data_IF_301609185759
#
_entry.id   IF_301609185759
#
_cell.length_a   1.000
_cell.length_b   1.000
_cell.length_c   1.000
_cell.angle_alpha   90.00
_cell.angle_beta   90.00
_cell.angle_gamma   90.00
#
_symmetry.space_group_name_H-M   'P 1'
#
loop_
_entity.id
_entity.type
_entity.pdbx_description
1 polymer ?
#
# COMPACT_ATOMS: atom_id res chain seq x y z
N UNK A 1 21.88 11.36 18.09
CA UNK A 1 22.29 10.50 17.26
C UNK A 1 21.14 10.54 16.61
N UNK A 2 21.35 10.13 15.10
CA UNK A 2 19.76 9.97 14.35
C UNK A 2 18.87 9.19 14.60
N UNK A 3 17.19 10.02 14.15
CA UNK A 3 16.35 8.93 14.76
C UNK A 3 16.05 7.21 13.68
N UNK A 4 16.20 6.63 14.39
CA UNK A 4 16.27 5.00 13.34
C UNK A 4 14.78 5.53 12.21
N UNK A 5 14.78 4.96 11.15
CA UNK A 5 14.12 5.28 10.07
C UNK A 5 14.00 3.69 9.70
N UNK A 6 12.12 3.62 9.36
CA UNK A 6 11.88 2.68 8.86
C UNK A 6 10.65 2.16 8.07
N UNK A 7 10.39 2.03 7.48
CA UNK A 7 9.13 2.03 6.23
C UNK A 7 7.82 0.72 6.71
N UNK A 8 6.80 1.39 5.85
CA UNK A 8 5.63 0.84 6.33
C UNK A 8 5.77 -0.82 5.49
N UNK A 9 6.42 -0.46 3.90
CA UNK A 9 6.60 -1.74 3.57
C UNK A 9 7.48 -2.67 4.16
N UNK A 10 8.73 -2.46 4.76
CA UNK A 10 9.41 -3.11 5.62
C UNK A 10 8.80 -3.40 6.88
N UNK A 11 7.76 -2.59 7.56
CA UNK A 11 7.19 -3.40 8.65
C UNK A 11 6.07 -4.74 8.25
N UNK A 12 5.28 -4.74 6.60
CA UNK A 12 4.38 -5.71 5.80
C UNK A 12 5.39 -6.94 5.98
N UNK A 13 7.10 -6.46 5.46
CA UNK A 13 7.79 -7.55 5.34
C UNK A 13 8.28 -8.69 6.34
N UNK A 14 8.22 -7.75 7.95
CA UNK A 14 8.81 -8.28 9.33
C UNK A 14 7.21 -8.97 9.79
N UNK A 15 5.96 -8.73 9.22
CA UNK A 15 4.69 -9.25 9.65
C UNK A 15 4.90 -10.61 9.03
N UNK A 16 5.01 -10.83 7.23
CA UNK A 16 4.93 -11.75 6.60
C UNK A 16 6.40 -12.93 7.51
N UNK A 17 7.36 -12.20 7.51
CA UNK A 17 8.26 -12.64 8.25
C UNK A 17 9.27 -12.12 8.81
N UNK A 18 10.10 -12.39 10.04
CA UNK A 18 11.01 -11.30 10.64
C UNK A 18 12.08 -11.58 10.41
N UNK A 19 12.58 -13.05 9.61
CA UNK A 19 13.72 -13.61 8.79
C UNK A 19 13.55 -12.52 7.47
N UNK A 20 12.25 -12.97 6.94
CA UNK A 20 12.44 -12.12 5.25
C UNK A 20 13.04 -10.73 5.77
N UNK A 21 12.43 -9.97 6.53
CA UNK A 21 13.05 -8.57 6.74
C UNK A 21 14.35 -8.62 6.91
N UNK A 22 14.91 -9.26 7.75
CA UNK A 22 16.52 -9.44 8.10
C UNK A 22 17.38 -9.58 6.91
N UNK A 23 17.05 -10.45 5.80
CA UNK A 23 17.44 -10.90 4.57
C UNK A 23 17.60 -9.43 3.96
N UNK A 24 15.99 -8.96 3.48
CA UNK A 24 16.06 -8.05 2.78
C UNK A 24 16.34 -6.41 2.80
N UNK A 25 16.18 -5.99 4.48
CA UNK A 25 16.29 -4.62 5.15
C UNK A 25 17.58 -4.90 6.06
N UNK A 26 17.93 -5.80 6.25
CA UNK A 26 19.39 -5.96 7.29
C UNK A 26 20.78 -6.12 6.41
N UNK A 27 20.56 -7.33 6.00
CA UNK A 27 21.37 -7.34 4.91
C UNK A 27 21.23 -7.30 3.03
N UNK A 28 20.31 -6.46 2.65
CA UNK A 28 20.35 -5.67 1.67
C UNK A 28 20.27 -7.26 0.82
N UNK A 29 20.00 -8.04 0.76
CA UNK A 29 19.72 -9.24 -0.17
C UNK A 29 18.51 -9.35 -1.14
N UNK A 30 18.03 -8.58 -1.06
CA UNK A 30 16.28 -7.94 -1.90
C UNK A 30 17.19 -8.71 -3.33
N UNK A 31 16.55 -9.51 -3.89
CA UNK A 31 16.22 -10.19 -4.97
C UNK A 31 15.79 -9.03 -5.89
N UNK A 32 16.30 -8.89 -7.36
CA UNK A 32 15.25 -8.42 -8.22
C UNK A 32 14.34 -9.33 -8.54
N UNK A 33 13.09 -8.87 -8.33
CA UNK A 33 11.48 -9.61 -8.45
C UNK A 33 11.57 -9.19 -10.09
N UNK A 34 11.55 -9.61 -10.95
CA UNK A 34 11.12 -9.64 -12.37
C UNK A 34 9.77 -9.59 -12.19
N UNK A 35 8.99 -8.68 -11.56
CA UNK A 35 7.04 -8.93 -11.34
C UNK A 35 6.99 -8.30 -12.73
N UNK A 36 6.84 -8.82 -13.55
CA UNK A 36 6.22 -7.62 -15.13
C UNK A 36 5.40 -6.98 -14.90
N UNK A 37 3.75 -8.08 -14.04
CA UNK A 37 2.72 -7.46 -13.55
C UNK A 37 3.44 -5.87 -12.83
N UNK A 38 3.75 -5.95 -12.13
CA UNK A 38 4.14 -4.44 -11.27
C UNK A 38 4.90 -3.21 -12.41
N UNK A 39 5.92 -3.80 -13.00
CA UNK A 39 6.16 -3.13 -14.11
C UNK A 39 5.62 -2.23 -14.89
N UNK A 40 3.90 -2.82 -15.52
CA UNK A 40 2.99 -2.36 -16.36
C UNK A 40 2.31 -1.53 -15.44
N UNK A 41 1.77 -1.74 -13.93
CA UNK A 41 1.76 -0.98 -12.84
C UNK A 41 2.29 0.71 -12.68
N UNK A 42 3.43 0.34 -12.70
CA UNK A 42 4.63 1.44 -12.78
C UNK A 42 4.17 2.12 -13.82
N UNK A 43 4.25 1.89 -15.09
CA UNK A 43 3.87 2.50 -16.38
C UNK A 43 2.60 3.52 -16.30
N UNK A 44 1.51 2.94 -15.50
CA UNK A 44 0.31 3.78 -15.35
C UNK A 44 0.41 4.56 -14.51
N UNK A 45 0.94 3.88 -13.13
CA UNK A 45 1.31 5.25 -12.09
C UNK A 45 1.29 6.47 -13.01
N UNK A 46 3.02 6.02 -13.32
CA UNK A 46 3.75 7.17 -13.90
C UNK A 46 2.59 7.86 -14.82
N UNK A 47 2.32 7.36 -15.77
CA UNK A 47 1.35 8.22 -16.87
C UNK A 47 0.21 9.21 -16.29
N UNK A 48 -1.03 8.31 -15.42
CA UNK A 48 -1.30 8.99 -13.98
C UNK A 48 -1.09 10.26 -13.96
N UNK A 49 0.24 9.85 -12.70
CA UNK A 49 0.27 11.19 -12.17
C UNK A 49 0.85 12.40 -13.12
N UNK A 50 1.69 12.01 -14.15
CA UNK A 50 2.04 13.47 -15.80
C UNK A 50 0.60 14.03 -15.78
N UNK A 51 -0.45 13.38 -15.91
CA UNK A 51 -2.09 13.68 -16.31
C UNK A 51 -2.20 14.59 -15.01
N UNK A 52 -2.26 14.12 -14.07
CA UNK A 52 -2.19 15.15 -12.66
C UNK A 52 -1.36 16.13 -12.29
N UNK A 53 -0.23 16.09 -12.56
CA UNK A 53 0.40 17.18 -12.31
C UNK A 53 0.85 18.16 -13.19
N UNK A 54 -0.39 18.16 -14.85
CA UNK A 54 -0.70 18.96 -15.93
C UNK A 54 -1.45 20.66 -15.27
N UNK A 55 -2.07 20.16 -14.36
CA UNK A 55 -2.89 20.70 -13.74
C UNK A 55 -4.53 20.84 -14.83
N UNK A 56 -4.94 19.86 -15.97
CA UNK A 56 -5.89 19.61 -16.53
C UNK A 56 -7.00 19.23 -15.72
N UNK A 57 -8.03 19.57 -15.28
CA UNK A 57 -9.32 18.98 -14.74
C UNK A 57 -9.96 18.37 -15.56
N UNK A 58 -10.33 18.67 -16.57
CA UNK A 58 -11.58 18.29 -17.72
C UNK A 58 -10.86 16.68 -18.43
N UNK A 59 -12.10 16.12 -18.53
CA UNK A 59 -11.68 14.31 -18.83
C UNK A 59 -10.78 14.33 -20.42
N UNK A 60 -11.05 15.01 -21.06
CA UNK A 60 -10.35 14.70 -22.62
C UNK A 60 -8.95 15.33 -22.50
N UNK A 61 -8.91 16.56 -21.56
CA UNK A 61 -7.54 16.86 -21.61
C UNK A 61 -6.17 15.93 -20.95
N UNK A 62 -6.99 15.36 -19.30
CA UNK A 62 -6.43 14.37 -18.51
C UNK A 62 -6.25 13.12 -19.32
N UNK A 63 -7.02 12.41 -20.28
CA UNK A 63 -6.95 11.25 -21.02
C UNK A 63 -5.48 11.60 -21.98
N UNK A 64 -5.76 12.72 -23.07
CA UNK A 64 -4.81 13.10 -23.89
C UNK A 64 -3.22 13.32 -23.53
N UNK A 65 -2.97 13.61 -22.10
CA UNK A 65 -1.98 13.60 -21.99
C UNK A 65 -1.80 12.47 -21.27
N UNK A 66 -2.40 11.64 -20.34
CA UNK A 66 -2.13 10.11 -19.73
C UNK A 66 -1.94 9.24 -21.19
N UNK A 67 -2.20 9.00 -22.23
CA UNK A 67 -2.49 8.21 -22.81
C UNK A 67 -1.14 8.62 -23.58
N UNK A 68 -0.82 9.47 -23.87
CA UNK A 68 0.64 9.87 -24.40
C UNK A 68 1.35 9.76 -24.04
N UNK A 69 1.57 9.92 -22.44
CA UNK A 69 2.84 9.56 -21.36
C UNK A 69 3.01 7.80 -21.72
N UNK A 70 2.08 7.45 -21.63
CA UNK A 70 1.60 5.84 -21.56
C UNK A 70 2.25 5.12 -22.61
N UNK A 71 1.58 5.56 -24.06
CA UNK A 71 2.49 5.60 -25.26
C UNK A 71 3.67 5.69 -25.03
N UNK A 72 4.71 6.59 -24.79
CA UNK A 72 5.55 6.76 -24.97
C UNK A 72 6.61 5.50 -23.68
N UNK A 73 5.82 5.66 -22.39
CA UNK A 73 6.66 4.60 -21.51
C UNK A 73 6.48 3.23 -22.23
N UNK A 74 5.36 2.59 -23.00
CA UNK A 74 5.38 1.31 -23.56
C UNK A 74 5.95 1.26 -24.74
N UNK A 75 6.62 2.19 -25.23
CA UNK A 75 7.29 2.28 -26.32
C UNK A 75 9.12 1.76 -26.06
N UNK A 76 8.94 2.39 -24.94
CA UNK A 76 10.38 2.33 -23.83
C UNK A 76 10.22 0.56 -23.25
N UNK A 77 9.32 0.17 -23.04
CA UNK A 77 8.91 -0.98 -21.63
C UNK A 77 9.90 -2.21 -22.50
N UNK A 78 10.82 -2.66 -21.97
CA UNK A 78 11.60 -3.96 -22.77
C UNK A 78 10.85 -5.17 -21.92
N UNK A 79 10.29 -5.98 -22.06
CA UNK A 79 9.12 -7.05 -21.95
C UNK A 79 9.48 -8.26 -22.94
N UNK A 80 9.80 -9.36 -22.46
CA UNK A 80 9.99 -10.27 -23.23
C UNK A 80 8.84 -11.07 -23.58
N UNK A 81 7.67 -10.54 -24.35
CA UNK A 81 6.12 -11.13 -24.65
C UNK A 81 6.60 -12.35 -25.55
N UNK A 82 5.97 -13.27 -25.27
CA UNK A 82 5.63 -14.40 -26.19
C UNK A 82 5.18 -14.50 -27.38
N UNK A 83 4.13 -13.35 -27.61
CA UNK A 83 3.64 -12.96 -29.40
C UNK A 83 3.52 -11.59 -29.16
N UNK A 84 3.15 -11.09 -30.20
CA UNK A 84 2.71 -9.44 -30.77
C UNK A 84 1.46 -9.29 -29.89
N UNK A 85 0.58 -10.42 -30.43
CA UNK A 85 -0.70 -9.98 -30.12
C UNK A 85 -0.99 -10.37 -28.32
N UNK A 86 -0.37 -11.21 -27.78
CA UNK A 86 0.06 -10.87 -25.98
C UNK A 86 0.82 -9.28 -25.51
N UNK A 87 1.58 -8.55 -27.02
CA UNK A 87 1.75 -7.39 -26.29
C UNK A 87 0.68 -6.26 -26.83
N UNK A 88 -0.15 -6.66 -27.96
CA UNK A 88 -1.07 -5.51 -28.42
C UNK A 88 -2.32 -5.33 -26.88
N UNK A 89 -2.39 -6.92 -26.60
CA UNK A 89 -3.44 -7.02 -25.39
C UNK A 89 -3.14 -6.02 -23.94
N UNK A 90 -1.82 -6.66 -23.61
CA UNK A 90 -1.50 -6.17 -22.35
C UNK A 90 -1.96 -4.63 -22.77
N UNK A 91 -1.32 -3.89 -23.53
CA UNK A 91 -1.60 -2.70 -23.96
C UNK A 91 -2.75 -1.94 -23.85
N UNK A 92 -3.79 -3.52 -24.30
CA UNK A 92 -5.34 -2.49 -24.05
C UNK A 92 -5.65 -2.87 -23.56
N UNK A 93 -5.51 -3.82 -22.02
CA UNK A 93 -5.77 -3.35 -20.86
C UNK A 93 -5.34 -2.24 -20.21
N UNK A 94 -4.14 -1.76 -20.43
CA UNK A 94 -3.58 -0.55 -19.52
C UNK A 94 -4.56 0.31 -20.12
N UNK A 95 -5.03 0.89 -21.53
CA UNK A 95 -5.63 1.76 -21.89
C UNK A 95 -7.05 1.61 -21.39
N UNK A 96 -7.75 0.39 -21.25
CA UNK A 96 -8.81 0.80 -20.42
C UNK A 96 -8.91 0.77 -19.01
N UNK A 97 -7.45 0.26 -18.31
CA UNK A 97 -7.72 0.77 -17.02
C UNK A 97 -7.41 2.01 -16.61
N UNK A 98 -6.52 3.11 -17.50
CA UNK A 98 -6.49 4.19 -17.54
C UNK A 98 -7.96 4.69 -17.45
N UNK A 99 -9.07 4.97 -19.16
CA UNK A 99 -10.04 4.93 -19.16
C UNK A 99 -11.14 5.23 -17.84
N UNK A 100 -11.62 3.42 -17.14
CA UNK A 100 -11.75 3.55 -16.20
C UNK A 100 -11.65 3.99 -14.96
N UNK A 101 -10.14 4.16 -14.69
CA UNK A 101 -9.52 5.34 -14.08
C UNK A 101 -10.31 6.96 -13.72
N UNK A 102 -10.36 7.46 -14.93
CA UNK A 102 -10.69 8.57 -15.50
C UNK A 102 -11.93 9.03 -15.68
N UNK A 103 -12.82 8.15 -15.51
CA UNK A 103 -14.34 7.85 -15.43
C UNK A 103 -14.97 7.82 -14.03
N UNK A 104 -14.22 6.85 -13.15
CA UNK A 104 -14.59 6.56 -12.15
C UNK A 104 -14.15 7.82 -11.08
N UNK A 105 -12.82 8.41 -10.91
CA UNK A 105 -12.69 9.47 -10.10
C UNK A 105 -11.51 10.53 -10.71
N UNK A 106 -11.23 10.25 -11.61
CA UNK A 106 -9.52 11.10 -12.37
C UNK A 106 -9.93 12.44 -12.57
N UNK A 107 -11.10 12.60 -12.62
CA UNK A 107 -11.53 14.63 -12.68
C UNK A 107 -11.51 14.87 -11.41
N UNK A 108 -12.49 14.22 -10.91
CA UNK A 108 -12.85 14.34 -9.33
C UNK A 108 -11.62 14.90 -8.60
N UNK A 109 -10.54 13.83 -8.60
CA UNK A 109 -8.97 13.88 -8.28
C UNK A 109 -8.21 14.90 -8.18
N UNK A 110 -8.64 15.30 -10.24
CA UNK A 110 -7.83 16.67 -10.18
C UNK A 110 -8.33 17.82 -10.05
N UNK A 111 -9.35 18.22 -10.17
CA UNK A 111 -9.81 18.99 -9.42
C UNK A 111 -9.41 19.45 -8.23
N UNK A 112 -9.64 18.29 -7.08
CA UNK A 112 -9.23 18.30 -5.64
C UNK A 112 -7.65 18.74 -5.66
N UNK A 113 -6.34 18.69 -6.54
CA UNK A 113 -5.45 18.90 -6.92
C UNK A 113 -5.19 20.40 -7.08
N UNK A 114 -6.13 20.80 -7.76
CA UNK A 114 -5.97 22.29 -8.30
C UNK A 114 -6.44 23.29 -7.07
N UNK A 115 -6.94 22.21 -6.16
CA UNK A 115 -7.51 23.05 -4.89
C UNK A 115 -7.10 23.35 -3.96
N UNK A 116 -5.41 22.58 -4.20
CA UNK A 116 -4.36 22.49 -3.23
C UNK A 116 -3.61 23.75 -3.62
N UNK A 117 -3.57 24.11 -5.04
CA UNK A 117 -3.06 24.43 -5.24
C UNK A 117 -2.39 26.34 -5.09
N UNK A 118 -2.74 26.43 -3.30
CA UNK A 118 -2.24 27.92 -2.94
C UNK A 118 -0.26 27.42 -2.10
N UNK A 119 0.16 26.61 -1.92
CA UNK A 119 1.40 26.55 -1.15
C UNK A 119 2.42 25.63 -1.76
N UNK A 120 3.63 26.17 -2.19
CA UNK A 120 4.61 25.72 -2.71
C UNK A 120 4.70 24.09 -2.38
N UNK A 121 4.62 22.50 -2.39
CA UNK A 121 4.61 22.19 -2.07
C UNK A 121 4.33 20.58 -3.16
N UNK A 122 5.19 20.32 -3.62
CA UNK A 122 4.74 19.19 -4.82
C UNK A 122 3.86 18.62 -4.18
N UNK A 123 2.66 18.26 -4.23
CA UNK A 123 1.72 16.91 -4.00
C UNK A 123 1.42 16.13 -4.98
N UNK A 124 1.91 15.62 -6.11
CA UNK A 124 1.60 14.88 -7.43
C UNK A 124 3.01 14.07 -7.50
N UNK A 125 3.51 12.92 -6.72
CA UNK A 125 4.91 12.10 -6.69
C UNK A 125 4.11 11.08 -7.60
N UNK A 126 4.92 10.02 -8.19
CA UNK A 126 5.21 8.52 -7.71
C UNK A 126 5.86 8.97 -6.23
N UNK A 127 5.01 8.49 -5.43
CA UNK A 127 5.88 7.96 -4.02
C UNK A 127 5.96 9.02 -3.11
N UNK A 128 5.26 10.04 -3.28
CA UNK A 128 5.44 11.37 -2.31
C UNK A 128 5.64 10.84 -0.78
N UNK A 129 6.32 11.15 -0.50
CA UNK A 129 6.74 10.49 1.08
C UNK A 129 5.81 11.29 2.00
N UNK A 130 5.35 10.49 3.13
CA UNK A 130 5.03 11.02 4.14
C UNK A 130 5.50 9.82 5.48
N UNK A 131 5.41 10.44 6.51
CA UNK A 131 5.60 10.15 7.70
C UNK A 131 5.48 10.11 8.82
N UNK A 132 5.39 8.93 9.65
CA UNK A 132 4.99 9.32 11.18
C UNK A 132 6.33 9.11 11.97
N UNK A 133 6.00 9.41 13.47
CA UNK A 133 6.84 9.95 14.35
C UNK A 133 6.08 9.34 15.04
N UNK A 134 6.55 8.51 16.32
CA UNK A 134 6.34 7.04 17.41
C UNK A 134 7.19 7.21 18.41
N UNK A 135 6.74 7.76 19.94
CA UNK A 135 7.27 6.92 21.06
C UNK A 135 7.55 5.77 21.28
N UNK A 136 9.05 5.04 21.53
CA UNK A 136 8.76 3.77 21.63
C UNK A 136 8.58 3.83 23.50
N UNK A 137 8.24 2.35 23.72
CA UNK A 137 7.93 1.90 24.82
C UNK A 137 9.73 2.34 25.50
N UNK A 138 9.29 2.83 27.18
CA UNK A 138 10.62 3.35 28.05
C UNK A 138 11.62 2.01 28.07
N UNK A 139 11.30 0.63 27.88
CA UNK A 139 12.36 -0.17 27.83
C UNK A 139 13.18 -0.54 26.69
N UNK A 140 13.03 0.75 25.63
CA UNK A 140 13.35 0.33 24.27
C UNK A 140 14.88 1.04 24.07
N UNK A 141 15.94 0.68 23.18
CA UNK A 141 17.32 1.54 23.32
C UNK A 141 17.33 3.10 23.08
N UNK A 142 16.07 3.39 22.06
CA UNK A 142 15.85 4.45 21.54
C UNK A 142 13.91 5.09 22.14
N UNK A 143 14.47 6.25 22.10
CA UNK A 143 12.96 7.12 22.45
C UNK A 143 11.84 7.09 21.65
N UNK A 144 12.14 7.29 20.02
CA UNK A 144 11.69 7.60 19.18
C UNK A 144 11.99 7.04 17.90
N UNK A 145 11.15 6.71 16.92
CA UNK A 145 10.98 5.88 15.74
C UNK A 145 10.26 6.68 14.46
N UNK A 146 10.82 7.33 13.27
CA UNK A 146 10.20 7.42 12.05
C UNK A 146 10.30 6.78 11.51
N UNK A 147 8.77 6.50 11.10
CA UNK A 147 8.31 5.02 9.57
C UNK A 147 7.86 5.92 8.66
N UNK A 148 8.43 5.79 7.93
CA UNK A 148 8.15 6.47 6.36
C UNK A 148 7.04 5.71 5.00
N UNK A 149 6.25 6.18 4.45
CA UNK A 149 5.11 5.49 4.22
C UNK A 149 5.12 6.33 2.78
N UNK A 150 4.09 6.08 1.43
CA UNK A 150 4.36 6.77 0.48
C UNK A 150 2.92 7.17 -0.16
N UNK A 151 2.43 7.89 -1.05
CA UNK A 151 1.23 7.69 -1.62
C UNK A 151 1.57 8.55 -3.00
N UNK A 152 0.78 8.73 -3.79
CA UNK A 152 0.55 9.01 -5.59
C UNK A 152 1.14 10.32 -5.09
N UNK A 153 -0.68 10.96 -4.69
CA UNK A 153 -1.20 12.06 -4.50
C UNK A 153 -1.81 12.16 -3.26
N UNK A 154 -2.07 13.76 -3.19
CA UNK A 154 -2.79 13.93 -2.32
C UNK A 154 -3.87 14.59 -2.90
N UNK A 155 -5.13 14.63 -3.10
CA UNK A 155 -6.34 15.48 -3.56
C UNK A 155 -7.16 16.30 -2.24
N UNK A 156 -7.65 17.25 -2.79
CA UNK A 156 -8.49 17.68 -1.74
C UNK A 156 -10.19 17.20 -1.85
N UNK A 157 -10.71 17.11 -1.48
CA UNK A 157 -12.34 16.92 -1.49
C UNK A 157 -13.00 17.41 -1.03
N UNK A 158 -14.67 18.30 -0.36
CA UNK A 158 -15.34 18.70 0.27
C UNK A 158 -14.61 18.89 1.89
N UNK A 159 -14.94 18.25 2.49
CA UNK A 159 -14.60 17.58 3.69
C UNK A 159 -13.44 16.94 4.03
N UNK A 160 -12.20 16.54 2.86
CA UNK A 160 -11.39 15.68 3.55
C UNK A 160 -9.97 16.25 2.70
N UNK A 161 -9.00 15.78 3.52
CA UNK A 161 -7.50 15.61 2.67
C UNK A 161 -7.20 14.49 2.37
N UNK A 162 -7.28 13.68 0.85
CA UNK A 162 -7.07 12.21 0.86
C UNK A 162 -5.89 12.11 0.12
N UNK A 163 -5.07 11.08 0.89
CA UNK A 163 -3.64 10.58 0.14
C UNK A 163 -4.53 9.16 -0.41
N UNK A 164 -3.79 9.32 -2.00
CA UNK A 164 -4.26 8.16 -3.05
C UNK A 164 -3.31 7.29 -3.22
N UNK A 165 -3.02 6.23 -3.20
CA UNK A 165 -1.69 5.22 -3.55
C UNK A 165 -2.42 3.99 -4.56
N UNK A 166 -1.33 4.08 -5.92
CA UNK A 166 -1.73 2.90 -7.06
C UNK A 166 -1.56 1.60 -6.33
N UNK A 167 -2.47 0.92 -6.41
CA UNK A 167 -2.10 -0.61 -6.00
C UNK A 167 -1.94 -1.64 -7.70
N UNK A 168 -1.17 -2.57 -7.55
CA UNK A 168 -1.62 -3.76 -8.55
C UNK A 168 -3.17 -4.07 -8.16
N UNK A 169 -3.39 -4.75 -6.78
CA UNK A 169 -4.69 -4.95 -6.95
C UNK A 169 -4.72 -4.77 -5.40
N UNK A 170 -6.37 -5.30 -4.70
CA UNK A 170 -6.80 -4.30 -3.58
C UNK A 170 -7.07 -6.23 -2.67
N UNK A 171 -7.02 -7.06 -3.60
CA UNK A 171 -6.49 -8.80 -3.27
C UNK A 171 -5.95 -9.03 -1.73
N UNK A 172 -4.98 -8.22 -1.43
CA UNK A 172 -4.04 -8.12 0.16
C UNK A 172 -5.09 -7.68 1.21
N UNK A 173 -5.83 -6.98 0.99
CA UNK A 173 -6.71 -6.78 1.96
C UNK A 173 -7.76 -7.36 2.60
N UNK A 174 -7.83 -8.53 1.74
CA UNK A 174 -8.39 -9.62 2.33
C UNK A 174 -10.25 -9.48 2.87
N UNK A 175 -10.22 -9.33 4.26
CA UNK A 175 -11.92 -8.91 4.50
C UNK A 175 -12.00 -7.35 5.17
N UNK A 176 -10.87 -6.69 4.51
CA UNK A 176 -11.01 -5.38 4.42
C UNK A 176 -12.00 -4.39 3.72
N UNK A 177 -11.83 -5.31 2.52
CA UNK A 177 -12.27 -4.99 1.25
C UNK A 177 -13.96 -4.90 1.34
N UNK A 178 -14.50 -5.58 2.15
CA UNK A 178 -15.87 -5.90 2.33
C UNK A 178 -16.33 -5.47 4.00
N UNK A 179 -15.61 -5.25 4.89
CA UNK A 179 -16.10 -4.43 6.03
C UNK A 179 -15.56 -2.92 6.12
N UNK A 180 -16.87 -1.99 6.65
CA UNK A 180 -16.18 -0.92 6.61
C UNK A 180 -15.72 -0.43 8.28
N UNK A 181 -15.83 -1.36 9.08
CA UNK A 181 -15.68 -1.11 10.28
C UNK A 181 -14.88 -1.79 10.86
N UNK A 182 -14.02 -0.99 12.05
CA UNK A 182 -13.08 -1.53 13.08
C UNK A 182 -13.81 -3.06 13.63
N UNK A 183 -15.14 -2.68 13.87
CA UNK A 183 -15.76 -3.72 15.13
C UNK A 183 -16.06 -5.00 14.54
N UNK A 184 -16.25 -6.20 14.78
CA UNK A 184 -16.12 -7.13 15.38
C UNK A 184 -15.04 -8.11 14.09
N UNK A 185 -15.18 -8.54 13.53
CA UNK A 185 -14.69 -9.45 12.27
C UNK A 185 -12.99 -8.49 12.01
N UNK A 186 -13.06 -7.48 11.97
CA UNK A 186 -11.99 -6.64 11.49
C UNK A 186 -11.06 -6.20 12.94
N UNK A 187 -11.76 -6.18 14.10
CA UNK A 187 -10.70 -6.17 15.42
C UNK A 187 -10.44 -7.41 15.60
N UNK A 188 -11.30 -8.79 15.51
CA UNK A 188 -10.85 -9.80 16.02
C UNK A 188 -9.53 -10.25 15.24
N UNK A 189 -9.82 -10.50 13.82
CA UNK A 189 -8.48 -10.21 12.46
C UNK A 189 -7.31 -10.08 12.69
N UNK A 190 -7.32 -8.57 13.56
CA UNK A 190 -6.01 -7.59 13.50
C UNK A 190 -5.53 -8.31 14.94
N UNK A 191 -5.81 -8.87 15.89
CA UNK A 191 -5.73 -8.98 17.55
C UNK A 191 -5.25 -10.14 17.27
N UNK A 192 -5.98 -11.09 16.87
CA UNK A 192 -5.69 -12.68 16.25
C UNK A 192 -4.22 -12.74 15.49
N UNK A 193 -4.09 -12.35 14.84
CA UNK A 193 -3.30 -12.01 14.16
C UNK A 193 -1.82 -11.85 14.93
N UNK A 194 -1.72 -11.09 16.42
CA UNK A 194 -0.90 -11.21 17.13
C UNK A 194 -0.47 -12.11 17.88
N UNK A 195 -1.96 -12.87 17.98
CA UNK A 195 -1.60 -13.81 19.09
C UNK A 195 -1.50 -15.27 18.74
N UNK A 196 -0.22 -15.93 19.14
CA UNK A 196 0.82 -17.44 19.12
C UNK A 196 0.03 -18.45 19.20
N UNK A 197 -1.07 -18.28 19.86
CA UNK A 197 -2.48 -19.09 20.00
C UNK A 197 -2.97 -19.07 19.22
N UNK A 198 -3.21 -18.08 18.03
CA UNK A 198 -4.34 -18.23 17.16
C UNK A 198 -4.32 -18.56 15.77
N UNK A 199 -4.75 -19.36 15.16
CA UNK A 199 -4.57 -20.21 13.69
C UNK A 199 -4.56 -18.78 12.92
N UNK A 200 -5.12 -17.87 13.09
CA UNK A 200 -5.43 -16.53 12.55
C UNK A 200 -3.81 -15.80 11.71
N UNK A 201 -3.40 -15.61 10.63
CA UNK A 201 -2.54 -15.13 10.09
C UNK A 201 -2.34 -14.46 8.86
N UNK A 202 -2.87 -13.05 9.00
CA UNK A 202 -2.99 -12.07 7.76
C UNK A 202 -1.96 -10.95 7.52
N UNK A 203 -0.70 -11.28 7.63
CA UNK A 203 -0.11 -10.12 7.35
C UNK A 203 -0.40 -9.22 6.54
N UNK A 204 -0.82 -9.10 5.25
CA UNK A 204 -1.09 -8.43 4.19
C UNK A 204 -1.94 -7.43 4.77
N UNK A 205 -3.04 -7.81 5.54
CA UNK A 205 -4.08 -7.13 5.54
C UNK A 205 -3.82 -6.28 7.13
N UNK A 206 -3.26 -6.71 7.99
CA UNK A 206 -2.92 -6.31 9.38
C UNK A 206 -1.55 -5.27 8.47
N UNK A 207 -0.62 -5.56 7.39
CA UNK A 207 0.10 -4.68 7.01
C UNK A 207 -0.79 -2.94 6.20
N UNK A 208 -1.68 -3.16 5.75
CA UNK A 208 -2.29 -2.48 5.59
C UNK A 208 -3.26 -1.50 6.25
N UNK A 209 -3.04 -2.14 7.51
CA UNK A 209 -4.09 -1.03 8.33
C UNK A 209 -2.85 -0.61 9.30
N UNK A 210 -1.62 -1.00 9.38
CA UNK A 210 -0.14 -0.15 9.97
C UNK A 210 0.04 0.65 8.74
N UNK A 211 0.18 0.38 7.74
CA UNK A 211 0.49 1.60 6.79
C UNK A 211 -0.82 2.50 6.50
N UNK A 212 -2.19 2.29 6.86
CA UNK A 212 -3.03 3.27 7.18
C UNK A 212 -2.67 4.34 8.35
N UNK A 213 -2.59 3.79 9.54
CA UNK A 213 -1.87 4.38 10.59
C UNK A 213 -0.68 5.82 10.41
N UNK A 214 0.01 5.03 9.51
CA UNK A 214 1.01 5.86 9.04
C UNK A 214 1.16 6.79 8.46
N UNK A 215 0.03 6.56 7.03
CA UNK A 215 -0.08 7.24 6.16
C UNK A 215 -1.55 8.82 6.51
N UNK A 216 -2.27 8.22 7.29
CA UNK A 216 -3.32 8.98 8.12
C UNK A 216 -2.43 10.00 8.84
N UNK A 217 -1.36 9.50 9.62
CA UNK A 217 -0.45 10.46 10.57
C UNK A 217 0.32 11.49 9.99
N UNK A 218 0.91 10.63 8.39
CA UNK A 218 1.17 12.25 7.58
C UNK A 218 0.54 12.80 7.49
N UNK A 219 -0.44 12.78 6.92
CA UNK A 219 -1.69 13.48 6.11
C UNK A 219 -2.03 14.33 7.25
N UNK A 220 -2.23 13.97 8.50
CA UNK A 220 -2.50 15.35 9.56
C UNK A 220 -1.55 16.50 9.50
N UNK A 221 0.17 15.76 9.63
CA UNK A 221 0.82 16.66 9.66
C UNK A 221 1.21 17.59 8.20
N UNK A 222 0.50 16.90 7.10
CA UNK A 222 0.51 17.79 5.93
C UNK A 222 -0.96 18.85 6.45
N UNK A 223 -2.10 18.41 6.87
CA UNK A 223 -3.52 18.99 6.64
C UNK A 223 -2.49 20.35 7.72
N UNK A 224 -1.62 19.98 8.76
CA UNK A 224 -1.32 21.38 9.39
C UNK A 224 -0.89 22.31 8.51
N UNK A 225 0.47 21.47 8.23
CA UNK A 225 1.22 22.44 7.36
C UNK A 225 0.90 23.67 5.65
N UNK A 226 -0.67 22.86 5.56
CA UNK A 226 -1.30 23.57 4.38
C UNK A 226 -2.44 24.40 5.40
N UNK A 227 -2.58 24.62 6.60
CA UNK A 227 -3.53 25.59 7.13
C UNK A 227 -5.06 24.49 6.53
N UNK A 228 -5.41 23.46 6.70
CA UNK A 228 -6.70 22.98 6.62
C UNK A 228 -7.17 21.99 7.77
N UNK A 229 -6.91 22.78 8.96
CA UNK A 229 -7.26 22.10 10.05
C UNK A 229 -8.88 21.81 10.28
N UNK A 230 -9.86 22.37 9.75
CA UNK A 230 -11.07 21.93 9.26
C UNK A 230 -11.44 20.59 8.54
N UNK A 231 -10.44 19.90 7.71
CA UNK A 231 -10.34 18.75 6.73
C UNK A 231 -10.29 17.51 7.96
N UNK A 232 -10.95 16.21 7.49
CA UNK A 232 -10.62 15.49 8.28
C UNK A 232 -9.42 14.48 6.84
N UNK A 233 -8.88 13.20 7.30
CA UNK A 233 -7.33 12.67 6.54
C UNK A 233 -8.02 11.16 5.83
N UNK A 234 -7.75 10.73 4.99
CA UNK A 234 -8.86 9.50 4.31
C UNK A 234 -7.25 9.07 3.78
N UNK A 235 -7.29 7.79 4.06
CA UNK A 235 -6.49 6.86 2.86
C UNK A 235 -6.91 6.53 1.70
N UNK A 236 -7.02 6.24 0.26
CA UNK A 236 -7.68 5.68 -0.36
C UNK A 236 -6.39 4.63 -1.49
N UNK A 237 -6.74 3.99 -1.38
CA UNK A 237 -6.16 2.39 -2.42
C UNK A 237 -6.95 2.19 -3.86
N UNK A 238 -6.16 2.65 -4.89
CA UNK A 238 -6.58 2.29 -6.35
C UNK A 238 -6.20 1.17 -7.14
N UNK A 239 -7.18 0.12 -7.68
CA UNK A 239 -6.32 -0.96 -7.94
C UNK A 239 -5.50 -0.47 -9.72
N UNK A 240 -4.59 -0.62 -10.23
CA UNK A 240 -4.62 -0.83 -11.55
C UNK A 240 -4.61 -2.08 -12.40
N UNK A 241 -4.05 -3.27 -12.14
CA UNK A 241 -4.34 -4.62 -12.41
C UNK A 241 -4.91 -5.95 -11.70
N UNK A 242 -6.24 -4.63 -11.13
CA UNK A 242 -7.13 -6.10 -10.66
C UNK A 242 -7.65 -6.91 -12.15
N UNK A 243 -7.21 -8.18 -12.23
CA UNK A 243 -8.06 -8.96 -13.18
C UNK A 243 -9.46 -9.41 -13.23
N UNK A 244 -9.79 -9.37 -12.47
CA UNK A 244 -11.33 -9.44 -11.84
C UNK A 244 -12.06 -8.69 -12.67
N UNK A 245 -11.58 -7.73 -12.61
CA UNK A 245 -12.09 -6.42 -12.97
C UNK A 245 -12.39 -5.91 -14.31
N UNK A 246 -11.20 -6.55 -15.41
CA UNK A 246 -11.07 -6.74 -17.02
C UNK A 246 -12.16 -7.93 -17.93
N UNK A 247 -12.91 -6.92 -18.11
CA UNK A 247 -13.38 -7.99 -19.14
C UNK A 247 -13.36 -8.30 -20.99
N UNK A 248 -12.55 -9.04 -21.64
CA UNK A 248 -12.61 -9.22 -22.37
C UNK A 248 -13.23 -9.84 -23.72
N UNK A 249 -13.92 -8.85 -24.25
CA UNK A 249 -14.80 -9.00 -25.75
C UNK A 249 -13.70 -9.50 -26.49
N UNK A 250 -13.52 -10.95 -26.71
CA UNK A 250 -12.48 -11.55 -28.00
C UNK A 250 -13.17 -11.59 -28.99
N UNK A 251 -14.31 -11.37 -29.65
CA UNK A 251 -15.31 -10.73 -30.88
C UNK A 251 -14.62 -9.49 -31.18
N UNK A 252 -14.88 -8.91 -30.67
CA UNK A 252 -14.85 -7.11 -31.09
C UNK A 252 -13.23 -6.90 -30.60
N UNK A 253 -12.69 -8.09 -30.34
CA UNK A 253 -11.12 -7.14 -29.90
C UNK A 253 -10.98 -6.04 -28.89
N UNK A 254 -11.63 -6.16 -28.02
CA UNK A 254 -11.93 -5.01 -26.78
C UNK A 254 -11.92 -5.36 -25.71
N UNK A 255 -11.40 -4.22 -25.03
CA UNK A 255 -11.11 -4.53 -23.01
C UNK A 255 -11.70 -3.48 -22.58
N UNK A 256 -12.63 -3.94 -21.23
CA UNK A 256 -13.07 -2.99 -20.42
C UNK A 256 -12.48 -3.36 -19.35
N UNK A 257 -12.53 -2.28 -18.34
CA UNK A 257 -11.84 -2.63 -17.29
C UNK A 257 -12.45 -1.25 -16.14
N UNK A 258 -13.03 -1.81 -15.24
CA UNK A 258 -13.80 -1.34 -14.07
C UNK A 258 -12.64 -0.29 -12.51
N UNK A 259 -12.33 0.71 -12.16
CA UNK A 259 -11.72 0.76 -10.97
C UNK A 259 -12.62 1.15 -10.66
N UNK A 260 -12.78 0.58 -9.18
CA UNK A 260 -13.43 1.23 -8.06
C UNK A 260 -12.38 1.49 -6.61
N UNK A 261 -12.10 2.59 -6.59
CA UNK A 261 -11.13 2.39 -5.32
C UNK A 261 -11.85 2.15 -3.88
N UNK A 262 -10.96 2.33 -3.06
CA UNK A 262 -11.35 1.40 -1.42
C UNK A 262 -10.79 2.72 -0.54
N UNK A 263 -11.56 3.45 0.48
CA UNK A 263 -11.16 3.76 1.18
C UNK A 263 -10.75 3.30 2.91
N UNK A 264 -9.59 2.90 3.21
CA UNK A 264 -8.82 2.37 4.29
C UNK A 264 -9.67 3.32 5.85
N UNK A 265 -9.70 4.39 5.51
CA UNK A 265 -10.10 5.00 6.18
C UNK A 265 -11.09 4.42 7.36
N UNK A 266 -12.10 4.25 7.02
CA UNK A 266 -13.46 3.87 7.34
C UNK A 266 -13.18 2.68 8.36
N UNK A 267 -12.39 1.60 7.99
CA UNK A 267 -12.05 0.76 8.55
C UNK A 267 -10.63 0.72 9.99
N UNK A 268 -10.15 1.72 9.57
CA UNK A 268 -9.19 2.29 10.85
C UNK A 268 -9.75 3.03 11.86
N UNK A 269 -11.16 3.81 11.66
CA UNK A 269 -11.91 4.35 12.64
C UNK A 269 -12.07 3.25 13.52
N UNK A 270 -11.66 3.62 15.01
CA UNK A 270 -12.31 3.11 16.24
C UNK A 270 -13.61 3.97 16.64
N UNK A 271 -14.85 3.60 16.01
CA UNK A 271 -15.89 4.43 16.74
C UNK A 271 -16.08 4.17 18.39
N UNK A 272 -15.36 3.50 19.13
CA UNK A 272 -15.48 3.85 20.27
C UNK A 272 -14.68 5.05 21.32
N UNK A 273 -13.45 5.02 20.41
CA UNK A 273 -12.01 5.85 20.48
C UNK A 273 -12.52 7.31 20.08
N UNK A 274 -12.69 7.33 18.56
CA UNK A 274 -13.39 8.96 18.15
C UNK A 274 -14.31 9.04 18.74
N UNK A 275 -15.20 8.97 19.16
CA UNK A 275 -16.73 9.45 19.93
C UNK A 275 -15.51 10.04 21.06
N UNK A 276 -14.80 9.57 22.09
CA UNK A 276 -14.15 10.20 22.92
C UNK A 276 -13.18 10.92 23.07
N UNK A 277 -12.64 10.99 21.72
CA UNK A 277 -10.94 11.87 21.26
C UNK A 277 -11.66 13.23 20.06
N UNK A 278 -12.33 12.34 19.58
CA UNK A 278 -12.61 13.43 18.18
C UNK A 278 -11.48 13.32 16.66
N UNK A 279 -10.79 12.54 17.36
CA UNK A 279 -9.04 11.81 16.43
C UNK A 279 -9.72 10.58 15.82
N UNK A 280 -9.93 10.80 14.39
CA UNK A 280 -9.66 9.31 13.67
C UNK A 280 -8.75 8.27 14.00
N UNK A 281 -8.41 7.80 15.64
CA UNK A 281 -7.20 6.92 15.93
C UNK A 281 -7.55 5.57 16.34
N UNK A 282 -6.95 4.67 16.22
CA UNK A 282 -7.08 3.34 16.62
C UNK A 282 -6.01 2.76 17.34
N UNK A 283 -6.41 3.13 19.03
CA UNK A 283 -4.97 3.14 19.64
C UNK A 283 -4.77 1.67 19.61
N UNK A 284 -5.59 0.57 19.35
CA UNK A 284 -5.29 -1.00 19.03
C UNK A 284 -3.95 -1.11 18.11
N UNK A 285 -4.33 -0.71 16.59
CA UNK A 285 -3.62 -0.71 15.59
C UNK A 285 -2.01 0.33 15.79
N UNK A 286 -2.29 1.36 16.91
CA UNK A 286 -1.25 2.45 17.54
C UNK A 286 -0.26 2.02 17.89
N UNK A 287 -0.84 1.36 18.85
CA UNK A 287 -0.18 0.69 19.99
C UNK A 287 1.17 -1.02 19.33
N UNK A 288 0.52 -1.77 18.36
CA UNK A 288 0.72 -3.11 17.63
C UNK A 288 1.86 -2.09 17.01
N UNK A 289 1.46 -1.04 16.29
CA UNK A 289 2.44 -0.54 15.33
C UNK A 289 4.12 -0.20 15.99
N UNK A 290 4.06 0.64 17.14
CA UNK A 290 4.76 0.56 18.06
C UNK A 290 5.59 -0.24 18.56
N UNK A 291 4.57 -1.47 18.92
CA UNK A 291 5.10 -2.91 19.85
C UNK A 291 6.36 -3.67 18.46
N UNK A 292 5.47 -4.02 17.29
CA UNK A 292 6.39 -4.13 15.58
C UNK A 292 7.58 -3.42 15.54
N UNK A 293 7.67 -2.23 15.56
CA UNK A 293 8.89 -1.25 15.12
C UNK A 293 9.73 -1.57 16.15
N UNK A 294 9.47 -1.46 17.51
CA UNK A 294 10.50 -1.87 18.50
C UNK A 294 11.28 -3.27 18.53
N UNK A 295 10.11 -4.04 18.15
CA UNK A 295 11.04 -5.61 17.91
C UNK A 295 12.01 -5.54 16.66
N UNK A 296 11.11 -4.67 15.55
CA UNK A 296 12.64 -4.89 14.59
C UNK A 296 13.77 -4.16 14.80
N UNK A 297 13.76 -2.51 15.36
CA UNK A 297 14.90 -2.04 15.93
C UNK A 297 15.56 -2.54 17.33
N UNK A 298 15.03 -4.12 17.88
CA UNK A 298 15.95 -4.81 19.10
C UNK A 298 16.58 -5.87 18.13
N UNK A 299 16.04 -6.19 16.67
CA UNK A 299 16.81 -7.32 16.08
C UNK A 299 15.79 -8.38 16.32
N UNK A 300 14.71 -8.53 16.76
CA UNK A 300 13.90 -9.64 17.00
C UNK A 300 13.60 -10.81 15.86
N UNK A 301 14.38 -11.01 14.98
CA UNK A 301 14.83 -12.09 13.73
C UNK A 301 13.58 -13.32 14.28
N UNK A 302 13.37 -13.90 15.11
CA UNK A 302 13.39 -15.15 15.10
C UNK A 302 11.72 -15.38 14.81
N UNK A 303 11.44 -16.29 13.62
CA UNK A 303 10.38 -16.82 13.41
C UNK A 303 9.73 -17.85 14.13
N UNK A 304 10.56 -18.71 14.79
CA UNK A 304 9.62 -19.93 15.52
C UNK A 304 8.98 -19.53 16.15
N UNK A 305 8.30 -18.27 16.91
CA UNK A 305 6.87 -18.73 17.73
C UNK A 305 5.93 -18.20 16.40
N UNK A 306 6.02 -18.47 15.41
CA UNK A 306 4.89 -18.32 14.10
C UNK A 306 5.28 -19.06 12.89
N UNK A 307 5.99 -19.88 13.14
CA UNK A 307 6.55 -20.82 12.23
C UNK A 307 5.33 -21.57 11.62
N UNK A 308 4.71 -22.31 11.84
CA UNK A 308 4.16 -22.77 10.85
C UNK A 308 2.98 -22.41 10.36
N UNK A 309 2.86 -21.42 10.64
CA UNK A 309 1.79 -20.29 9.56
C UNK A 309 2.43 -19.37 8.77
N UNK A 310 3.91 -19.12 9.21
CA UNK A 310 4.70 -18.40 8.47
C UNK A 310 5.47 -19.52 7.00
N UNK A 311 5.72 -21.17 7.43
CA UNK A 311 6.34 -21.87 6.56
C UNK A 311 5.15 -22.04 5.70
N UNK A 312 3.62 -22.31 6.03
CA UNK A 312 2.72 -22.20 4.82
C UNK A 312 2.11 -21.06 3.62
N UNK A 313 1.84 -20.00 4.37
CA UNK A 313 1.76 -18.71 3.74
C UNK A 313 2.81 -18.33 3.18
N UNK A 314 3.73 -17.39 3.66
CA UNK A 314 5.23 -16.63 3.06
C UNK A 314 5.95 -16.88 2.84
N UNK A 315 6.29 -19.19 3.24
CA UNK A 315 7.85 -19.44 2.79
C UNK A 315 7.26 -19.78 1.13
N UNK A 316 6.59 -20.41 0.17
CA UNK A 316 6.25 -20.96 -0.70
C UNK A 316 7.11 -19.66 -1.57
N UNK A 317 6.92 -18.36 -1.66
CA UNK A 317 7.00 -17.10 -2.74
C UNK A 317 8.04 -16.43 -1.94
N UNK A 318 9.48 -16.99 -1.08
CA UNK A 318 10.15 -16.51 -0.40
C UNK A 318 11.20 -16.70 -1.39
N UNK A 319 12.01 -15.28 -1.98
CA UNK A 319 13.35 -15.64 -2.82
C UNK A 319 14.31 -16.32 -1.68
N UNK A 320 14.55 -16.44 -0.10
CA UNK A 320 15.36 -16.43 0.58
C UNK A 320 14.98 -17.99 1.32
N UNK A 321 14.03 -18.51 0.46
CA UNK A 321 13.52 -20.14 1.07
C UNK A 321 14.52 -21.19 1.00
N UNK A 322 15.42 -21.39 -0.07
CA UNK A 322 16.49 -21.81 -0.68
C UNK A 322 17.46 -22.04 0.23
N UNK A 323 17.91 -20.79 1.05
CA UNK A 323 19.23 -20.82 2.02
C UNK A 323 18.58 -20.05 3.55
N UNK A 324 17.58 -20.92 3.53
CA UNK A 324 16.74 -19.79 5.22
C UNK A 324 16.98 -21.25 5.89
N UNK A 325 17.75 -21.01 6.94
CA UNK A 325 18.26 -22.29 8.03
C UNK A 325 17.02 -22.38 8.80
N UNK A 326 15.75 -21.76 9.23
CA UNK A 326 15.06 -22.34 9.59
C UNK A 326 13.99 -23.53 8.61
N UNK A 327 14.13 -22.93 7.56
CA UNK A 327 13.28 -23.69 7.08
C UNK A 327 13.89 -25.03 6.11
N UNK A 328 15.29 -24.70 6.10
CA UNK A 328 15.85 -26.40 6.50
C UNK A 328 16.18 -26.90 7.06
N UNK A 329 16.17 -26.57 8.53
CA UNK A 329 15.99 -27.17 9.63
C UNK A 329 14.32 -27.77 10.19
N UNK A 330 13.47 -27.30 9.76
CA UNK A 330 11.84 -27.89 9.60
C UNK A 330 12.03 -29.00 8.73
N UNK A 331 12.60 -29.01 7.53
CA UNK A 331 12.69 -29.88 6.83
C UNK A 331 13.63 -30.96 6.91
N UNK A 332 14.64 -30.94 7.69
CA UNK A 332 15.78 -32.10 8.32
C UNK A 332 15.01 -33.19 9.65
N UNK A 333 14.16 -32.17 10.07
CA UNK A 333 12.97 -32.51 11.34
C UNK A 333 12.76 -34.16 11.28
N UNK A 334 13.50 -35.27 11.74
CA UNK A 334 12.78 -36.27 11.95
C UNK A 334 11.56 -36.51 12.92
N UNK A 335 10.70 -36.89 12.40
CA UNK A 335 9.63 -36.86 13.65
C UNK A 335 10.09 -38.47 14.64
N UNK A 336 10.47 -38.03 15.63
CA UNK A 336 10.71 -38.88 16.32
C UNK A 336 9.69 -39.66 17.14
#
# INVERSE_FOLDING_TARGET
MSEPTLTADGLETYLHCPRRYEFAHVHGLEGETDDASRDRVDLLREAICTALRSGATDWERLEEIAEKRLSELWAGHDEPFHSRSQRNHERAVLDAVLEGYLEAVGTDHAAGIERLEASATELVGPALPLASARSLPEESDRERVRIDATVDYVTLEEASLVGVNFVPTLAPLGLLRYRSDWEGDVAALFVDHFDSGSEVFEPRAVGALLETSVVVDGLRRLRERLDLEAKTCRYMQVPLADRHRTAVNWVQDTVDATVEPTDLTDVYIDHHTYAMTHEHRNETIDSRLVDVASDVLSGSFDPTPRWDEIATESCPDCEYAVGCQDRLAAEVRFDG
#
